data_IF_663453370370
#
_entry.id   IF_663453370370
#
_cell.length_a   1.000
_cell.length_b   1.000
_cell.length_c   1.000
_cell.angle_alpha   90.00
_cell.angle_beta   90.00
_cell.angle_gamma   90.00
#
_symmetry.space_group_name_H-M   'P 1'
#
loop_
_entity.id
_entity.type
_entity.pdbx_description
1 polymer ?
#
# COMPACT_ATOMS: atom_id res chain seq x y z
N UNK A 1 -13.67 -6.75 24.37
CA UNK A 1 -12.85 -5.83 25.19
C UNK A 1 -11.78 -5.00 24.63
N UNK A 2 -11.99 -3.97 24.29
CA UNK A 2 -11.32 -3.41 23.25
C UNK A 2 -9.98 -2.81 23.76
N UNK A 3 -8.70 -3.73 23.21
CA UNK A 3 -7.29 -2.50 23.31
C UNK A 3 -7.20 -1.56 23.30
N UNK A 4 -7.00 -0.74 24.50
CA UNK A 4 -6.83 0.62 24.21
C UNK A 4 -5.29 0.92 23.42
N UNK A 5 -5.86 2.09 22.80
CA UNK A 5 -5.27 2.95 21.89
C UNK A 5 -4.28 3.29 22.86
N UNK A 6 -3.18 3.00 22.72
CA UNK A 6 -1.71 3.47 23.28
C UNK A 6 -0.75 2.60 22.66
N UNK A 7 0.62 4.09 22.82
CA UNK A 7 1.54 3.77 21.93
C UNK A 7 1.93 3.31 20.99
N UNK A 8 1.73 4.25 19.63
CA UNK A 8 2.55 4.16 18.05
C UNK A 8 4.35 4.02 18.99
N UNK A 9 4.45 2.69 18.70
CA UNK A 9 6.13 2.39 19.05
C UNK A 9 6.57 2.95 20.66
N UNK A 10 6.23 2.87 21.52
CA UNK A 10 6.55 2.18 23.03
C UNK A 10 8.04 1.35 22.54
N UNK A 11 8.86 1.59 22.70
CA UNK A 11 10.06 0.27 22.71
C UNK A 11 10.72 0.06 21.33
N UNK A 12 11.48 0.37 20.40
CA UNK A 12 11.97 -0.30 19.13
C UNK A 12 12.07 -2.05 19.15
N UNK A 13 10.60 -2.48 18.28
CA UNK A 13 11.07 -3.82 18.51
C UNK A 13 11.66 -3.78 17.14
N UNK A 14 12.60 -4.46 16.45
CA UNK A 14 13.05 -4.44 15.04
C UNK A 14 12.14 -5.22 13.99
N UNK A 15 11.80 -6.50 15.01
CA UNK A 15 10.90 -7.47 14.59
C UNK A 15 9.61 -7.14 13.80
N UNK A 16 9.00 -5.98 13.77
CA UNK A 16 7.98 -5.20 13.47
C UNK A 16 8.09 -4.45 11.71
N UNK A 17 8.89 -3.91 11.36
CA UNK A 17 9.25 -3.42 10.46
C UNK A 17 9.00 -4.48 9.18
N UNK A 18 8.82 -4.01 7.91
CA UNK A 18 9.00 -5.23 7.03
C UNK A 18 9.96 -4.92 6.37
N UNK A 19 10.55 -6.44 5.57
CA UNK A 19 11.39 -6.37 5.26
C UNK A 19 11.77 -6.71 3.44
N UNK A 20 12.18 -6.60 3.02
CA UNK A 20 12.08 -6.89 1.55
C UNK A 20 12.24 -8.00 1.00
N UNK A 21 11.43 -8.33 0.13
CA UNK A 21 11.55 -9.34 -0.44
C UNK A 21 12.61 -10.11 -1.33
N UNK A 22 13.24 -11.25 -1.07
CA UNK A 22 14.59 -11.71 -2.14
C UNK A 22 13.92 -12.73 -3.19
N UNK A 23 13.48 -12.42 -4.14
CA UNK A 23 13.21 -13.52 -5.25
C UNK A 23 14.07 -14.72 -5.07
N UNK A 24 14.04 -16.09 -5.85
CA UNK A 24 15.28 -17.01 -5.80
C UNK A 24 15.84 -16.25 -7.41
N UNK A 25 17.37 -16.47 -7.53
CA UNK A 25 18.43 -15.70 -9.01
C UNK A 25 17.93 -16.25 -9.73
N UNK A 26 17.42 -15.75 -10.62
CA UNK A 26 16.85 -15.92 -11.97
C UNK A 26 15.57 -16.21 -12.38
N UNK A 27 14.87 -16.04 -11.79
CA UNK A 27 13.31 -16.30 -11.45
C UNK A 27 12.23 -15.48 -11.99
N UNK A 28 11.31 -15.34 -13.41
CA UNK A 28 10.99 -14.32 -13.59
C UNK A 28 9.52 -14.59 -12.61
N UNK A 29 8.74 -13.53 -12.22
CA UNK A 29 7.66 -12.94 -11.64
C UNK A 29 6.38 -13.95 -11.68
N UNK A 30 6.10 -14.14 -13.06
CA UNK A 30 5.42 -15.05 -13.71
C UNK A 30 5.32 -16.55 -13.16
N UNK A 31 6.58 -17.18 -13.20
CA UNK A 31 6.83 -18.17 -12.70
C UNK A 31 6.51 -18.51 -11.29
N UNK A 32 7.66 -17.33 -10.30
CA UNK A 32 7.15 -17.53 -8.75
C UNK A 32 6.05 -17.14 -8.49
N UNK A 33 5.06 -16.56 -8.95
CA UNK A 33 3.38 -16.20 -8.24
C UNK A 33 2.27 -16.67 -9.43
N UNK A 34 1.92 -17.79 -9.65
CA UNK A 34 1.21 -17.96 -10.62
C UNK A 34 -0.07 -18.18 -10.11
N UNK A 35 -1.51 -17.95 -11.02
CA UNK A 35 -2.80 -18.05 -10.90
C UNK A 35 -2.98 -19.41 -10.16
N UNK A 36 -3.75 -18.68 -8.52
CA UNK A 36 -4.51 -19.56 -8.27
C UNK A 36 -5.88 -19.60 -7.69
N UNK A 37 -6.78 -20.69 -8.00
CA UNK A 37 -7.86 -20.60 -7.58
C UNK A 37 -8.49 -21.20 -6.15
N UNK A 38 -8.41 -19.77 -5.45
CA UNK A 38 -9.15 -19.69 -4.11
C UNK A 38 -11.03 -20.23 -3.79
N UNK A 39 -11.70 -20.06 -4.87
CA UNK A 39 -12.60 -20.29 -4.96
C UNK A 39 -12.96 -20.31 -6.73
N UNK A 40 -14.61 -20.40 -6.90
CA UNK A 40 -14.81 -21.02 -8.58
C UNK A 40 -14.66 -19.29 -9.68
N UNK A 41 -15.09 -18.16 -8.28
CA UNK A 41 -15.18 -16.91 -8.66
C UNK A 41 -13.70 -15.67 -8.25
N UNK A 42 -13.07 -16.47 -7.47
CA UNK A 42 -11.73 -16.04 -7.18
C UNK A 42 -10.74 -16.75 -6.85
N UNK A 43 -9.55 -15.75 -7.72
CA UNK A 43 -8.12 -16.11 -8.50
C UNK A 43 -7.22 -15.34 -7.79
N UNK A 44 -5.93 -15.73 -7.14
CA UNK A 44 -4.95 -15.04 -6.54
C UNK A 44 -3.77 -15.49 -7.23
N UNK A 45 -2.83 -14.40 -7.29
CA UNK A 45 -1.21 -14.45 -7.98
C UNK A 45 -0.23 -15.13 -7.10
N UNK A 46 -0.24 -16.56 -6.51
CA UNK A 46 0.36 -16.95 -5.18
C UNK A 46 1.88 -17.28 -5.52
N UNK A 47 2.61 -17.65 -4.82
CA UNK A 47 4.21 -17.85 -4.82
C UNK A 47 3.75 -19.66 -5.38
N UNK A 48 4.37 -20.27 -6.00
CA UNK A 48 3.80 -21.64 -6.07
C UNK A 48 4.67 -22.70 -5.18
N UNK A 49 6.28 -21.68 -4.63
CA UNK A 49 6.86 -22.54 -3.72
C UNK A 49 5.86 -22.44 -2.11
N UNK A 50 5.42 -21.41 -2.15
CA UNK A 50 4.42 -21.23 -0.70
C UNK A 50 3.17 -20.92 -0.89
N UNK A 51 2.21 -21.89 -0.72
CA UNK A 51 0.59 -21.31 -1.60
C UNK A 51 0.19 -20.49 -0.35
N UNK A 52 1.05 -19.68 0.66
CA UNK A 52 0.17 -18.84 1.60
C UNK A 52 0.84 -17.85 1.53
N UNK A 53 1.22 -17.58 0.41
CA UNK A 53 2.36 -15.95 0.21
C UNK A 53 1.20 -15.57 -1.11
N UNK A 54 0.73 -14.32 -0.92
CA UNK A 54 0.42 -13.86 -1.73
C UNK A 54 1.21 -12.63 -2.81
N UNK A 55 1.12 -12.20 -4.20
CA UNK A 55 1.61 -11.01 -4.65
C UNK A 55 0.33 -10.24 -4.62
N UNK A 56 0.43 -8.81 -3.98
CA UNK A 56 -0.47 -7.75 -4.85
C UNK A 56 1.07 -6.69 -5.09
N UNK A 57 0.59 -6.23 -6.42
CA UNK A 57 0.86 -4.91 -7.24
C UNK A 57 0.46 -3.95 -6.97
N UNK A 58 1.29 -2.18 -6.55
CA UNK A 58 0.90 -1.17 -6.38
C UNK A 58 1.49 -0.61 -7.17
N UNK A 59 0.57 0.83 -7.77
CA UNK A 59 1.34 1.75 -8.24
C UNK A 59 0.11 3.70 -7.91
N UNK A 60 1.05 4.48 -8.19
CA UNK A 60 0.50 5.77 -7.87
C UNK A 60 1.16 6.42 -9.04
N UNK A 61 0.19 7.19 -9.52
CA UNK A 61 0.26 8.37 -10.47
C UNK A 61 -0.39 9.43 -10.23
N UNK A 62 0.54 10.72 -10.52
CA UNK A 62 0.61 12.02 -10.44
C UNK A 62 0.90 13.09 -11.71
N UNK A 63 -0.58 13.90 -12.29
CA UNK A 63 0.02 14.43 -13.35
C UNK A 63 0.95 15.68 -13.44
N UNK A 64 1.80 16.32 -14.25
CA UNK A 64 2.58 17.07 -14.24
C UNK A 64 2.09 18.59 -14.26
N UNK A 65 0.68 18.89 -14.19
CA UNK A 65 -0.37 19.92 -14.14
C UNK A 65 1.33 21.11 -13.03
N UNK A 66 0.33 22.13 -13.55
CA UNK A 66 0.62 23.37 -11.76
C UNK A 66 -0.13 22.51 -10.46
N UNK A 67 0.89 23.03 -9.32
CA UNK A 67 0.60 22.70 -8.08
C UNK A 67 -0.81 22.28 -7.88
N UNK A 68 -1.70 23.48 -8.22
CA UNK A 68 -3.04 23.85 -7.83
C UNK A 68 -3.96 22.85 -8.82
N UNK A 69 -3.61 22.16 -9.65
CA UNK A 69 -4.42 21.61 -10.86
C UNK A 69 -4.04 19.86 -10.37
N UNK A 70 -2.96 19.69 -9.86
CA UNK A 70 -2.58 18.17 -10.38
C UNK A 70 -3.71 17.00 -9.39
N UNK A 71 -3.41 16.21 -10.21
CA UNK A 71 -4.77 15.28 -9.80
C UNK A 71 -3.79 13.99 -9.48
N UNK A 72 -4.22 13.25 -8.53
CA UNK A 72 -3.07 11.42 -8.43
C UNK A 72 -4.46 10.83 -8.44
N UNK A 73 -3.93 9.55 -8.44
CA UNK A 73 -4.85 8.19 -8.58
C UNK A 73 -4.03 7.18 -8.06
N UNK A 74 -4.46 5.96 -7.29
CA UNK A 74 -3.70 4.94 -7.57
C UNK A 74 -4.52 3.95 -7.26
N UNK A 75 -3.69 2.73 -7.60
CA UNK A 75 -3.94 1.68 -7.88
C UNK A 75 -3.48 0.82 -7.33
N UNK A 76 -3.94 -1.27 -6.92
CA UNK A 76 -3.23 -2.04 -6.81
C UNK A 76 -4.34 -3.04 -7.41
N UNK A 77 -3.19 -4.25 -7.99
CA UNK A 77 -3.63 -5.32 -8.15
C UNK A 77 -3.55 -6.73 -7.60
N UNK A 78 -4.81 -7.58 -7.07
CA UNK A 78 -4.39 -8.27 -6.35
C UNK A 78 -5.00 -9.93 -6.22
N UNK A 79 -4.79 -10.00 -8.16
CA UNK A 79 -5.01 -11.15 -8.89
C UNK A 79 -4.79 -11.52 -10.47
N UNK A 80 -5.21 -11.93 -10.79
CA UNK A 80 -4.28 -12.14 -12.97
C UNK A 80 -6.23 -10.83 -13.23
N UNK A 81 -5.31 -9.85 -14.13
CA UNK A 81 -5.19 -8.57 -14.56
C UNK A 81 -5.10 -8.21 -15.43
N UNK A 82 -6.10 -7.92 -16.40
CA UNK A 82 -5.80 -7.58 -17.32
C UNK A 82 -6.15 -5.54 -17.98
N UNK A 83 -5.66 -4.46 -18.40
CA UNK A 83 -5.79 -3.45 -18.61
C UNK A 83 -6.74 -3.47 -19.91
N UNK A 84 -7.52 -4.57 -20.37
CA UNK A 84 -8.54 -4.55 -21.22
C UNK A 84 -9.87 -4.72 -20.11
N UNK A 85 -9.60 -4.81 -19.44
CA UNK A 85 -10.89 -5.20 -18.58
C UNK A 85 -11.13 -4.30 -17.48
N UNK A 86 -12.09 -3.22 -17.77
CA UNK A 86 -11.94 -2.00 -16.62
C UNK A 86 -12.71 -2.12 -15.41
N UNK A 87 -12.75 -1.82 -14.50
CA UNK A 87 -10.94 -1.81 -14.15
C UNK A 87 -10.49 -3.25 -13.55
N UNK A 88 -11.16 -4.46 -13.94
CA UNK A 88 -10.73 -5.93 -14.22
C UNK A 88 -11.21 -6.47 -12.71
N UNK A 89 -11.31 -7.92 -12.53
CA UNK A 89 -12.12 -8.14 -11.22
C UNK A 89 -11.25 -8.01 -10.18
N UNK A 90 -9.95 -7.76 -10.12
CA UNK A 90 -9.09 -8.06 -9.43
C UNK A 90 -7.86 -6.54 -9.50
N UNK A 91 -8.86 -5.51 -9.47
CA UNK A 91 -8.33 -3.88 -9.31
C UNK A 91 -9.26 -3.33 -8.86
N UNK A 92 -8.16 -2.47 -7.66
CA UNK A 92 -9.13 -1.38 -7.06
C UNK A 92 -7.92 0.08 -8.00
N UNK A 93 -9.19 0.70 -7.94
CA UNK A 93 -8.20 2.15 -8.26
C UNK A 93 -9.10 3.55 -7.83
N UNK A 94 -8.38 4.27 -7.30
CA UNK A 94 -9.15 5.50 -6.60
C UNK A 94 -8.65 6.66 -7.31
N UNK A 95 -9.16 7.94 -7.09
CA UNK A 95 -8.59 9.22 -7.10
C UNK A 95 -7.84 9.69 -5.68
N UNK A 96 -6.57 9.73 -5.93
CA UNK A 96 -5.96 10.34 -5.09
C UNK A 96 -7.24 11.27 -3.82
N UNK A 97 -7.06 11.12 -3.07
CA UNK A 97 -7.85 12.28 -1.88
C UNK A 97 -7.38 13.70 -1.90
N UNK A 98 -7.92 14.63 -1.46
CA UNK A 98 -7.51 15.97 -1.21
C UNK A 98 -7.08 16.20 0.22
N UNK A 99 -7.64 15.19 0.90
CA UNK A 99 -7.45 15.47 2.57
C UNK A 99 -6.87 14.33 2.54
N UNK A 100 -5.29 14.50 3.45
CA UNK A 100 -4.90 13.42 3.82
C UNK A 100 -5.49 12.47 5.27
N UNK A 101 -5.22 12.01 5.96
CA UNK A 101 -5.72 10.87 7.27
C UNK A 101 -5.21 11.93 8.48
N UNK A 102 -5.01 13.31 8.53
CA UNK A 102 -5.65 14.44 9.61
C UNK A 102 -6.46 15.37 9.28
N UNK A 103 -7.13 15.25 8.10
CA UNK A 103 -7.74 15.91 7.35
C UNK A 103 -7.28 17.43 6.92
N UNK A 104 -5.88 17.61 7.28
CA UNK A 104 -5.06 18.42 6.19
C UNK A 104 -5.33 18.51 4.63
N UNK A 105 -5.43 19.61 4.04
CA UNK A 105 -5.55 19.23 2.30
C UNK A 105 -3.75 18.86 1.90
N UNK A 106 -3.43 18.42 1.10
CA UNK A 106 -2.00 18.05 0.84
C UNK A 106 -1.94 18.17 -1.16
N UNK A 107 -1.21 18.52 -1.60
CA UNK A 107 -1.51 18.11 -3.02
C UNK A 107 -1.03 16.77 -3.65
N UNK A 108 -1.41 16.89 -4.72
CA UNK A 108 -0.94 15.06 -5.37
C UNK A 108 0.45 15.17 -5.52
N UNK A 109 1.05 14.20 -5.31
CA UNK A 109 2.16 13.91 -5.72
C UNK A 109 2.45 12.48 -6.46
N UNK A 110 3.34 11.90 -6.67
CA UNK A 110 3.63 10.43 -7.01
C UNK A 110 3.72 9.66 -5.38
N UNK A 111 4.50 9.99 -4.85
CA UNK A 111 5.05 9.62 -3.85
C UNK A 111 3.92 9.35 -2.94
N UNK A 112 2.98 10.65 -2.77
CA UNK A 112 1.73 10.30 -1.94
C UNK A 112 0.98 9.19 -2.23
N UNK A 113 0.71 8.89 -3.70
CA UNK A 113 0.15 8.39 -4.49
C UNK A 113 0.06 6.84 -4.09
N UNK A 114 1.52 6.41 -4.63
CA UNK A 114 1.88 5.14 -4.42
C UNK A 114 2.22 4.74 -2.67
N UNK A 115 2.16 5.41 -1.48
CA UNK A 115 2.40 5.34 -0.34
C UNK A 115 0.41 4.92 0.18
N UNK A 116 -0.08 5.48 -1.19
CA UNK A 116 -1.44 5.53 -0.67
C UNK A 116 -2.32 4.00 -1.36
N UNK A 117 -1.70 3.66 -2.51
CA UNK A 117 -1.80 2.28 -3.04
C UNK A 117 -1.44 1.14 -2.17
N UNK A 118 -0.04 1.40 -1.47
CA UNK A 118 -0.40 0.36 -0.53
C UNK A 118 -0.89 -0.27 0.83
N UNK A 119 -1.09 1.34 1.27
CA UNK A 119 -2.12 1.45 2.52
C UNK A 119 -3.43 1.17 2.01
N UNK A 120 -3.83 1.31 0.56
CA UNK A 120 -5.10 0.46 0.10
C UNK A 120 -5.09 -1.12 -0.09
N UNK A 121 -3.61 -1.64 -0.75
CA UNK A 121 -4.04 -2.87 -0.58
C UNK A 121 -4.01 -3.58 0.90
N UNK A 122 -3.13 -3.50 1.91
CA UNK A 122 -2.93 -3.43 2.93
C UNK A 122 -4.14 -3.62 3.76
N UNK A 123 -5.21 -2.58 3.37
CA UNK A 123 -6.25 -2.76 4.24
C UNK A 123 -7.33 -3.22 3.14
N UNK A 124 -7.54 -3.50 1.89
CA UNK A 124 -8.57 -3.57 0.95
C UNK A 124 -9.60 -5.10 2.33
N UNK A 125 -8.98 -6.57 2.42
CA UNK A 125 -9.57 -7.22 2.93
C UNK A 125 -8.59 -7.66 4.21
N UNK A 126 -9.32 -8.83 4.84
CA UNK A 126 -9.01 -9.88 5.62
C UNK A 126 -7.77 -10.21 4.93
N UNK A 127 -6.45 -10.45 4.40
CA UNK A 127 -5.91 -11.56 4.04
C UNK A 127 -5.52 -12.81 4.74
N UNK A 128 -5.70 -13.09 5.60
CA UNK A 128 -5.26 -14.15 6.92
C UNK A 128 -6.44 -14.63 6.70
N UNK A 129 -7.92 -14.16 6.61
CA UNK A 129 -8.89 -15.18 6.04
C UNK A 129 -9.36 -15.93 5.07
N UNK A 130 -8.83 -14.90 4.13
CA UNK A 130 -8.37 -16.08 2.83
C UNK A 130 -7.24 -16.50 2.97
N UNK A 131 -6.11 -16.89 4.32
CA UNK A 131 -5.54 -18.17 4.24
C UNK A 131 -4.15 -17.73 4.16
N UNK A 132 -3.80 -16.82 3.99
CA UNK A 132 -2.50 -15.87 3.45
C UNK A 132 -1.65 -15.62 4.86
N UNK A 133 -0.66 -15.64 4.86
CA UNK A 133 0.41 -15.62 6.28
C UNK A 133 1.50 -15.07 6.29
N UNK A 134 1.78 -14.47 4.90
CA UNK A 134 2.57 -13.66 3.86
C UNK A 134 1.97 -12.95 2.67
N UNK A 135 2.55 -11.63 2.73
CA UNK A 135 2.03 -10.51 1.56
C UNK A 135 3.45 -10.06 0.63
N UNK A 136 3.75 -10.09 -0.55
CA UNK A 136 4.18 -10.00 -1.33
C UNK A 136 4.13 -8.07 -1.77
N UNK A 137 4.73 -7.15 -1.64
CA UNK A 137 3.81 -6.04 -2.30
C UNK A 137 4.92 -5.95 -3.37
N UNK A 138 4.32 -5.76 -4.85
CA UNK A 138 4.95 -5.61 -5.97
C UNK A 138 4.99 -3.99 -6.38
N UNK A 139 6.24 -3.20 -6.65
CA UNK A 139 6.04 -1.37 -6.67
C UNK A 139 7.39 -1.44 -7.08
N UNK A 140 7.12 0.19 -8.54
CA UNK A 140 8.15 0.55 -8.95
C UNK A 140 9.22 1.48 -7.66
N UNK A 141 8.32 1.74 -6.68
CA UNK A 141 8.48 3.08 -6.05
C UNK A 141 9.99 2.24 -5.17
N UNK A 142 11.01 2.85 -5.52
CA UNK A 142 11.94 2.89 -4.37
C UNK A 142 12.23 4.14 -3.21
N UNK A 143 11.05 5.23 -3.33
CA UNK A 143 10.74 5.73 -2.05
C UNK A 143 10.25 4.75 -1.02
N UNK A 144 8.91 4.28 -1.66
CA UNK A 144 8.35 3.07 -0.59
C UNK A 144 9.08 2.24 -0.24
N UNK A 145 9.58 1.42 -0.94
CA UNK A 145 10.79 0.07 -0.59
C UNK A 145 11.98 0.77 0.37
N UNK A 146 12.37 1.40 0.09
CA UNK A 146 13.31 1.98 1.04
C UNK A 146 12.89 2.68 2.09
N UNK A 147 11.93 3.76 2.08
CA UNK A 147 11.13 4.21 3.40
C UNK A 147 10.51 2.97 4.30
N UNK A 148 9.62 2.26 3.87
CA UNK A 148 9.36 1.20 4.74
C UNK A 148 10.31 0.39 5.48
N UNK A 149 11.37 -0.15 4.56
CA UNK A 149 12.25 -0.91 5.07
C UNK A 149 13.77 -0.85 5.64
N UNK A 150 14.21 0.70 5.47
CA UNK A 150 15.30 1.24 5.71
C UNK A 150 14.95 2.08 6.55
N UNK A 151 14.28 3.13 6.21
CA UNK A 151 14.10 4.32 6.76
C UNK A 151 13.46 4.89 7.71
N UNK A 152 12.44 3.74 7.69
CA UNK A 152 11.14 4.31 8.91
C UNK A 152 11.73 4.09 10.00
N UNK A 153 12.69 3.10 10.49
CA UNK A 153 13.37 2.65 11.55
C UNK A 153 14.22 4.11 12.06
N UNK A 154 14.75 4.77 11.38
CA UNK A 154 15.78 5.61 11.74
C UNK A 154 14.57 6.90 12.16
N UNK A 155 13.27 7.20 11.20
CA UNK A 155 12.32 7.96 11.10
C UNK A 155 11.68 7.76 12.82
N UNK A 156 11.25 6.66 12.89
CA UNK A 156 10.72 6.43 14.30
C UNK A 156 11.83 7.10 15.70
N UNK A 157 13.01 6.28 15.50
CA UNK A 157 13.95 6.52 16.54
C UNK A 157 14.42 8.24 17.01
N UNK A 158 14.02 8.82 15.44
CA UNK A 158 14.18 10.47 15.87
C UNK A 158 13.37 11.07 15.96
N UNK A 159 11.96 10.09 16.02
CA UNK A 159 10.50 11.34 16.25
C UNK A 159 10.15 11.71 15.21
N UNK A 160 10.45 11.36 14.08
CA UNK A 160 9.83 11.63 12.72
C UNK A 160 10.44 13.22 12.06
N UNK A 161 11.64 13.45 12.49
CA UNK A 161 12.37 14.61 12.43
C UNK A 161 13.35 14.11 11.14
N UNK A 162 13.87 15.05 10.21
CA UNK A 162 14.92 14.61 9.59
C UNK A 162 16.67 15.00 10.28
N UNK A 163 18.00 15.24 9.33
CA UNK A 163 18.77 15.78 10.01
C UNK A 163 18.83 17.84 10.11
N UNK A 164 17.87 17.85 9.06
CA UNK A 164 17.60 19.17 9.22
C UNK A 164 16.99 20.21 10.15
N UNK A 165 16.52 19.02 10.66
CA UNK A 165 15.19 19.53 11.79
C UNK A 165 13.72 19.89 11.15
N UNK A 166 13.75 19.16 9.61
CA UNK A 166 12.36 19.06 9.34
C UNK A 166 11.36 18.06 9.59
N UNK A 167 10.34 17.97 9.47
CA UNK A 167 9.30 17.16 9.07
C UNK A 167 9.56 16.18 8.05
N UNK A 168 9.69 14.51 8.25
CA UNK A 168 9.76 13.46 7.42
C UNK A 168 8.57 14.01 6.52
N UNK A 169 8.71 14.30 5.17
CA UNK A 169 7.90 14.34 3.93
C UNK A 169 6.60 13.22 3.93
N UNK A 170 5.71 13.16 3.72
CA UNK A 170 4.20 12.53 4.42
C UNK A 170 4.35 12.41 5.02
N UNK A 171 4.59 12.29 6.22
CA UNK A 171 4.06 11.44 7.35
C UNK A 171 2.92 11.09 7.95
N UNK A 172 2.04 11.96 7.29
CA UNK A 172 1.16 11.30 7.50
C UNK A 172 0.59 10.40 7.09
N UNK A 173 0.77 9.71 5.84
CA UNK A 173 0.46 8.18 5.16
C UNK A 173 1.53 7.46 5.88
N UNK A 174 2.86 7.77 6.08
CA UNK A 174 3.73 7.43 7.06
C UNK A 174 3.21 6.64 8.05
N UNK A 175 2.60 7.15 8.92
CA UNK A 175 2.43 6.60 10.56
C UNK A 175 1.09 5.98 9.74
N UNK A 176 0.22 6.11 8.84
CA UNK A 176 -0.70 4.87 8.47
C UNK A 176 0.04 3.43 8.24
N UNK A 177 0.50 4.18 7.12
CA UNK A 177 0.85 2.86 6.79
C UNK A 177 2.02 2.27 7.90
N UNK A 178 2.86 2.30 8.70
CA UNK A 178 3.48 1.37 9.61
C UNK A 178 2.24 1.07 10.82
N UNK A 179 1.13 2.02 11.03
CA UNK A 179 0.02 1.57 12.04
C UNK A 179 -0.89 0.22 11.14
N UNK A 180 -0.61 0.19 9.92
CA UNK A 180 -1.52 -0.70 9.15
C UNK A 180 -0.74 -2.08 9.04
N UNK A 181 0.81 -1.90 9.42
CA UNK A 181 2.11 -3.01 9.17
C UNK A 181 2.15 -3.54 10.72
N UNK A 182 1.77 -2.61 11.73
CA UNK A 182 1.56 -3.28 12.86
C UNK A 182 0.29 -4.28 13.05
N UNK A 183 -0.73 -3.82 12.51
CA UNK A 183 -2.01 -4.49 12.97
C UNK A 183 -2.55 -5.96 12.33
N UNK A 184 -1.55 -6.11 11.23
CA UNK A 184 -1.55 -6.92 9.86
C UNK A 184 -1.16 -8.02 10.71
N UNK A 185 -1.44 -9.09 10.88
CA UNK A 185 -1.80 -10.45 11.44
C UNK A 185 -0.71 -11.67 10.22
N UNK A 186 -0.17 -10.80 9.41
CA UNK A 186 0.43 -11.52 8.35
C UNK A 186 1.81 -10.82 7.65
N UNK A 187 2.58 -11.72 7.10
CA UNK A 187 4.60 -10.79 7.10
C UNK A 187 3.93 -9.96 5.90
N UNK A 188 4.55 -9.03 5.79
CA UNK A 188 4.67 -7.96 5.15
C UNK A 188 6.04 -8.06 4.29
N UNK A 189 6.00 -8.21 3.10
CA UNK A 189 7.35 -7.84 2.38
C UNK A 189 7.38 -7.12 1.26
N UNK A 190 8.47 -6.47 0.60
CA UNK A 190 8.30 -5.48 0.00
C UNK A 190 9.34 -5.69 -1.34
N UNK A 191 8.48 -5.73 -2.58
CA UNK A 191 9.70 -6.12 -3.35
C UNK A 191 9.87 -5.22 -4.44
N UNK A 192 11.26 -4.53 -5.01
CA UNK A 192 11.05 -3.60 -6.39
C UNK A 192 11.46 -4.25 -7.37
N UNK A 193 9.87 -4.10 -8.08
CA UNK A 193 9.68 -4.47 -9.77
C UNK A 193 10.26 -3.85 -10.80
N UNK A 194 10.02 -3.81 -11.52
CA UNK A 194 9.80 -2.82 -12.79
C UNK A 194 8.64 -2.89 -13.71
N UNK A 195 8.01 -2.06 -14.24
CA UNK A 195 6.87 -2.00 -14.88
C UNK A 195 6.12 -2.83 -16.14
N UNK A 196 7.16 -3.96 -16.18
CA UNK A 196 6.66 -5.58 -16.47
C UNK A 196 5.13 -5.91 -15.71
N UNK A 197 5.80 -6.08 -14.89
CA UNK A 197 4.71 -6.47 -13.42
C UNK A 197 3.81 -5.45 -12.70
N UNK A 198 4.16 -3.48 -12.59
CA UNK A 198 3.02 -3.32 -12.05
C UNK A 198 2.36 -2.70 -13.12
N UNK A 199 2.27 -2.92 -14.50
CA UNK A 199 2.67 -2.23 -15.15
C UNK A 199 0.22 -2.23 -15.76
N UNK A 200 -0.09 -3.50 -15.30
CA UNK A 200 -1.85 -2.90 -14.75
C UNK A 200 -2.09 -2.09 -13.42
N UNK A 201 -1.27 -2.10 -12.72
CA UNK A 201 -1.50 -0.90 -11.61
C UNK A 201 -1.41 0.58 -12.24
N UNK A 202 -0.01 0.54 -12.86
CA UNK A 202 0.36 1.89 -13.50
C UNK A 202 -0.97 2.15 -14.00
N UNK A 203 -1.77 1.73 -15.23
CA UNK A 203 -2.06 2.10 -15.66
C UNK A 203 -3.61 2.61 -15.19
N UNK A 204 -4.36 1.50 -14.19
CA UNK A 204 -5.21 2.40 -13.73
C UNK A 204 -4.82 3.36 -12.90
N UNK A 205 -4.22 3.21 -11.86
CA UNK A 205 -3.14 4.78 -11.37
C UNK A 205 -3.53 6.05 -11.84
N UNK A 206 -3.59 5.66 -13.10
CA UNK A 206 -3.08 7.35 -14.10
C UNK A 206 -4.96 7.35 -14.37
N UNK A 207 -5.88 6.52 -14.61
CA UNK A 207 -7.28 6.20 -15.02
C UNK A 207 -7.79 7.31 -13.87
N UNK A 208 -7.61 6.46 -12.73
CA UNK A 208 -7.83 6.70 -11.29
C UNK A 208 -7.88 8.58 -11.25
N UNK A 209 -5.99 9.02 -11.83
CA UNK A 209 -6.18 10.47 -11.76
C UNK A 209 -7.28 11.10 -12.07
N UNK A 210 -7.71 10.41 -13.33
CA UNK A 210 -8.57 11.36 -14.26
C UNK A 210 -10.14 11.27 -13.88
N UNK A 211 -10.51 10.75 -13.02
CA UNK A 211 -11.97 10.83 -12.24
C UNK A 211 -12.11 11.71 -11.81
N UNK A 212 -13.46 12.44 -12.37
CA UNK A 212 -13.85 13.76 -11.71
C UNK A 212 -14.08 13.55 -10.21
N UNK A 213 -14.55 12.93 -9.27
CA UNK A 213 -14.55 12.55 -8.14
C UNK A 213 -14.28 12.26 -7.48
N UNK A 214 -13.20 12.78 -5.90
CA UNK A 214 -12.29 12.58 -5.10
C UNK A 214 -13.01 11.64 -3.98
N UNK A 215 -12.72 10.36 -3.64
CA UNK A 215 -13.50 9.74 -2.40
C UNK A 215 -12.67 10.27 -1.10
N UNK A 216 -13.50 10.54 0.38
CA UNK A 216 -12.44 10.88 1.14
C UNK A 216 -11.41 9.94 1.79
N UNK A 217 -10.77 9.89 2.32
CA UNK A 217 -9.26 9.13 3.06
C UNK A 217 -10.18 8.78 4.25
N UNK A 218 -9.77 6.75 3.97
CA UNK A 218 -11.21 6.10 4.72
C UNK A 218 -9.95 4.95 5.09
N UNK A 219 -9.68 4.83 6.36
CA UNK A 219 -8.66 3.54 7.14
C UNK A 219 -10.14 2.46 7.36
N UNK A 220 -9.50 1.05 7.37
CA UNK A 220 -9.89 0.51 8.57
C UNK A 220 -9.68 0.53 9.86
N UNK A 221 -10.72 0.23 11.06
CA UNK A 221 -10.75 0.84 12.20
C UNK A 221 -10.96 -1.07 12.72
N UNK A 222 -10.38 -1.70 13.70
CA UNK A 222 -10.37 -2.61 14.65
C UNK A 222 -11.66 -2.87 15.20
N UNK A 223 -12.58 -3.84 14.17
CA UNK A 223 -13.76 -4.20 14.93
C UNK A 223 -15.10 -3.77 14.38
N UNK A 224 -14.57 -2.69 12.88
CA UNK A 224 -15.82 -2.33 12.02
C UNK A 224 -15.66 -3.16 10.70
N UNK A 225 -16.90 -3.53 10.09
CA UNK A 225 -17.22 -4.08 8.80
C UNK A 225 -17.07 -2.92 7.58
N UNK A 226 -16.91 -1.48 8.05
CA UNK A 226 -16.73 -0.37 7.53
C UNK A 226 -15.26 0.45 7.53
N UNK A 227 -14.78 1.10 6.46
CA UNK A 227 -14.23 2.14 6.49
C UNK A 227 -14.86 3.51 7.20
N UNK A 228 -14.22 3.93 8.33
CA UNK A 228 -14.60 5.22 9.19
C UNK A 228 -13.56 6.74 8.55
N UNK A 229 -14.18 7.55 8.59
CA UNK A 229 -13.38 9.22 8.11
C UNK A 229 -12.07 8.96 9.54
N UNK A 230 -10.69 9.14 9.02
CA UNK A 230 -9.82 9.20 10.54
C UNK A 230 -10.25 10.06 11.10
N UNK A 231 -9.73 9.48 12.73
CA UNK A 231 -9.66 10.00 13.59
C UNK A 231 -9.71 11.70 14.07
N UNK A 232 -10.57 12.68 14.34
CA UNK A 232 -9.81 14.29 15.03
C UNK A 232 -8.95 13.70 16.13
N UNK A 233 -7.36 14.58 16.34
CA UNK A 233 -6.94 14.46 17.00
C UNK A 233 -7.77 14.92 18.59
N UNK A 234 -7.50 14.86 19.31
CA UNK A 234 -7.88 14.72 20.44
C UNK A 234 -6.04 14.55 21.35
#
# INVERSE_FOLDING_TARGET
MSRPHQNLLTACDDTKFPSRFKPPPRTHHSDLFIPHALTDTETRLVNHTNPQQLLITTDGACNQNAWSSRRGGWAFVYGPSSIREYPGANVICERLEKEGPNGHAYAATNHRAELRAVIAALQWKNWAAEGFTSLVIGTESAYVVNGITEWAKEWVRNGFVTPAGLEVANLDLWKVLLQVVDWVEYEVLFWRVGQRVTGVADHFARVAAEKASVVRFKVWVEGGDRFEDSLSDT
#
